data_IF_210984667719
#
_entry.id   IF_210984667719
#
_cell.length_a   1.000
_cell.length_b   1.000
_cell.length_c   1.000
_cell.angle_alpha   90.00
_cell.angle_beta   90.00
_cell.angle_gamma   90.00
#
_symmetry.space_group_name_H-M   'P 1'
#
loop_
_entity.id
_entity.type
_entity.pdbx_description
1 polymer ?
#
# COMPACT_ATOMS: atom_id res chain seq x y z
N UNK A 1 -13.93 -8.30 -9.25
CA UNK A 1 -13.07 -8.73 -8.98
C UNK A 1 -11.88 -8.08 -8.21
N UNK A 2 -11.46 -8.61 -6.88
CA UNK A 2 -10.71 -8.23 -6.24
C UNK A 2 -9.40 -8.34 -6.86
N UNK A 3 -8.40 -7.42 -6.81
CA UNK A 3 -6.88 -7.24 -6.92
C UNK A 3 -6.20 -8.69 -6.15
N UNK A 4 -5.69 -9.31 -6.47
CA UNK A 4 -4.79 -10.42 -6.55
C UNK A 4 -3.20 -10.04 -5.99
N UNK A 5 -2.53 -10.50 -5.00
CA UNK A 5 -1.30 -10.41 -4.68
C UNK A 5 -0.69 -11.86 -5.59
N UNK A 6 -1.32 -12.86 -5.07
CA UNK A 6 -0.73 -14.43 -5.17
C UNK A 6 -2.25 -15.11 -5.56
N UNK A 7 -1.66 -15.62 -6.70
CA UNK A 7 -2.89 -16.69 -7.51
C UNK A 7 -2.23 -18.08 -8.02
N UNK A 8 -2.78 -19.39 -7.27
CA UNK A 8 -3.06 -20.56 -7.86
C UNK A 8 -4.23 -21.00 -8.97
N UNK A 9 -3.67 -21.03 -10.02
CA UNK A 9 -4.70 -20.99 -11.00
C UNK A 9 -5.59 -22.72 -10.60
N UNK A 10 -4.56 -23.36 -11.00
CA UNK A 10 -4.87 -24.68 -10.41
C UNK A 10 -5.88 -25.22 -9.75
N UNK A 11 -5.79 -24.19 -7.96
CA UNK A 11 -6.58 -24.61 -7.07
C UNK A 11 -7.51 -23.84 -6.91
N UNK A 12 -8.12 -22.41 -8.28
CA UNK A 12 -9.02 -21.52 -8.11
C UNK A 12 -8.74 -20.42 -6.99
N UNK A 13 -7.24 -20.70 -6.02
CA UNK A 13 -7.36 -19.71 -5.04
C UNK A 13 -6.55 -18.59 -5.51
N UNK A 14 -6.25 -17.49 -4.69
CA UNK A 14 -5.57 -16.13 -4.71
C UNK A 14 -5.87 -15.34 -3.18
N UNK A 15 -4.59 -14.60 -3.07
CA UNK A 15 -4.26 -14.38 -1.95
C UNK A 15 -4.29 -12.22 -2.07
N UNK A 16 -5.39 -12.16 -1.67
CA UNK A 16 -5.75 -10.60 -1.79
C UNK A 16 -4.51 -9.48 -1.70
N UNK A 17 -4.14 -8.74 -2.84
CA UNK A 17 -2.92 -7.91 -2.63
C UNK A 17 -2.71 -7.02 -1.64
N UNK A 18 -4.14 -6.62 -0.82
CA UNK A 18 -3.78 -5.86 0.26
C UNK A 18 -3.27 -6.46 1.36
N UNK A 19 -3.74 -8.34 1.32
CA UNK A 19 -3.28 -8.46 2.75
C UNK A 19 -1.77 -8.90 2.31
N UNK A 20 -1.46 -9.73 0.88
CA UNK A 20 0.06 -9.78 1.22
C UNK A 20 0.86 -8.62 1.45
N UNK A 21 0.53 -7.60 0.76
CA UNK A 21 1.49 -6.52 1.25
C UNK A 21 1.39 -6.05 2.50
N UNK A 22 0.05 -6.32 3.32
CA UNK A 22 -0.34 -6.13 5.18
C UNK A 22 1.10 -7.19 5.31
N UNK A 23 1.42 -8.50 5.26
CA UNK A 23 2.11 -9.40 5.40
C UNK A 23 3.51 -9.12 5.62
N UNK A 24 3.98 -8.48 4.62
CA UNK A 24 5.28 -7.81 4.17
C UNK A 24 5.35 -6.75 5.12
N UNK A 25 4.98 -5.95 5.29
CA UNK A 25 4.70 -4.80 5.80
C UNK A 25 5.33 -4.98 7.60
N UNK A 26 4.46 -5.96 8.02
CA UNK A 26 4.22 -6.83 9.33
C UNK A 26 5.38 -7.61 9.59
N UNK A 27 6.35 -8.12 8.46
CA UNK A 27 7.36 -8.96 8.33
C UNK A 27 8.53 -8.32 8.57
N UNK A 28 8.77 -6.80 7.79
CA UNK A 28 9.91 -6.05 7.55
C UNK A 28 9.85 -5.28 8.96
N UNK A 29 8.79 -4.71 9.82
CA UNK A 29 8.46 -4.05 11.04
C UNK A 29 8.95 -5.08 12.27
N UNK A 30 8.66 -6.13 12.00
CA UNK A 30 9.19 -7.46 13.18
C UNK A 30 10.52 -7.66 12.97
N UNK A 31 10.85 -7.53 11.75
CA UNK A 31 12.62 -7.70 11.70
C UNK A 31 13.04 -6.63 12.24
N UNK A 32 12.44 -5.65 11.52
CA UNK A 32 13.19 -4.45 12.45
C UNK A 32 13.36 -4.08 13.91
N UNK A 33 12.66 -5.21 15.08
CA UNK A 33 12.10 -4.89 16.30
C UNK A 33 13.44 -6.27 16.60
N UNK A 34 14.25 -7.13 16.37
CA UNK A 34 15.30 -7.93 16.57
C UNK A 34 16.20 -6.91 16.36
N UNK A 35 16.96 -7.41 17.53
CA UNK A 35 18.18 -6.40 17.55
C UNK A 35 19.04 -6.80 15.94
N UNK A 36 19.44 -7.77 15.76
CA UNK A 36 20.73 -7.97 14.74
C UNK A 36 20.06 -7.12 13.56
N UNK A 37 18.85 -7.18 12.83
CA UNK A 37 18.08 -6.60 11.97
C UNK A 37 18.39 -4.76 12.22
N UNK A 38 17.63 -4.56 13.56
CA UNK A 38 17.77 -2.89 13.88
C UNK A 38 19.27 -2.66 14.10
N UNK A 39 20.59 -3.22 14.53
CA UNK A 39 21.56 -2.71 14.27
C UNK A 39 22.16 -2.46 12.87
N UNK A 40 22.01 -3.19 12.00
CA UNK A 40 22.52 -3.28 10.78
C UNK A 40 21.24 -2.00 9.78
N UNK A 41 20.37 -2.03 10.39
CA UNK A 41 19.11 -0.68 9.91
C UNK A 41 20.08 0.42 10.45
N UNK A 42 20.40 0.49 11.50
CA UNK A 42 20.84 1.82 12.21
C UNK A 42 22.35 2.39 11.87
N UNK A 43 23.25 1.09 11.57
CA UNK A 43 24.03 1.14 10.70
C UNK A 43 24.15 2.01 9.51
N UNK A 44 23.38 1.05 8.34
CA UNK A 44 23.00 2.14 7.20
C UNK A 44 22.50 2.78 7.15
N UNK A 45 21.78 3.84 7.92
CA UNK A 45 21.44 4.91 8.16
C UNK A 45 22.62 6.15 9.04
N UNK A 46 23.34 5.56 9.33
CA UNK A 46 24.56 6.39 10.50
C UNK A 46 23.63 6.62 11.32
N UNK A 47 22.28 5.98 12.01
CA UNK A 47 21.62 6.46 13.36
C UNK A 47 21.10 5.55 13.75
N UNK A 48 20.48 5.63 14.89
CA UNK A 48 19.17 5.21 15.45
C UNK A 48 17.76 5.38 14.54
N UNK A 49 17.18 4.48 13.94
CA UNK A 49 15.89 4.52 13.40
C UNK A 49 15.09 5.23 14.72
N UNK A 50 14.34 5.86 14.48
CA UNK A 50 12.62 5.88 15.03
C UNK A 50 11.86 5.20 14.95
N UNK A 51 11.31 5.35 15.95
CA UNK A 51 9.92 4.39 15.90
C UNK A 51 8.66 4.90 14.41
N UNK A 52 8.69 6.64 14.42
CA UNK A 52 8.27 6.94 12.82
C UNK A 52 8.85 6.14 11.43
N UNK A 53 10.23 6.33 11.37
CA UNK A 53 10.82 6.10 10.29
C UNK A 53 10.53 4.64 10.30
N UNK A 54 10.47 3.88 11.64
CA UNK A 54 10.67 2.30 10.73
C UNK A 54 9.03 2.35 10.55
N UNK A 55 7.82 2.99 10.83
CA UNK A 55 6.78 2.96 10.28
C UNK A 55 6.12 3.57 8.98
N UNK A 56 7.06 4.45 8.64
CA UNK A 56 7.10 4.71 7.24
C UNK A 56 7.91 3.73 6.45
N UNK A 57 8.99 2.75 6.70
CA UNK A 57 9.55 1.83 6.28
C UNK A 57 8.43 0.32 6.21
N UNK A 58 7.39 0.30 7.08
CA UNK A 58 6.14 -0.56 6.83
C UNK A 58 5.64 -0.04 5.80
N UNK A 59 5.13 1.43 5.62
CA UNK A 59 4.58 2.31 4.73
C UNK A 59 4.96 1.58 3.60
N UNK A 60 6.26 1.72 3.30
CA UNK A 60 7.13 1.90 1.67
C UNK A 60 6.91 0.31 1.45
N UNK A 61 7.15 -0.57 2.67
CA UNK A 61 7.59 -2.07 2.23
C UNK A 61 5.42 -2.61 1.26
N UNK A 62 4.67 -2.40 2.44
CA UNK A 62 3.28 -2.26 1.53
C UNK A 62 2.97 -1.90 0.44
N UNK A 63 3.77 -0.77 -0.13
CA UNK A 63 3.37 -0.23 -0.92
C UNK A 63 4.40 -1.34 -2.16
N UNK A 64 5.70 -1.90 -1.69
CA UNK A 64 6.03 -2.54 -2.68
C UNK A 64 5.82 -3.34 -4.28
N UNK A 65 4.86 -3.79 -3.87
CA UNK A 65 3.57 -4.61 -5.07
C UNK A 65 2.59 -3.66 -5.75
N UNK A 66 2.86 -2.25 -5.48
CA UNK A 66 0.82 -1.75 -5.85
C UNK A 66 0.93 -1.59 -7.38
N UNK A 67 2.36 -1.64 -8.08
CA UNK A 67 2.16 -1.98 -9.38
C UNK A 67 1.46 -3.98 -10.25
N UNK A 68 1.59 -4.51 -8.76
CA UNK A 68 0.44 -5.43 -9.33
C UNK A 68 -1.49 -4.59 -9.44
N UNK A 69 -1.44 -4.12 -9.18
CA UNK A 69 -2.79 -3.41 -9.53
C UNK A 69 -3.15 -2.70 -10.71
N UNK A 70 -1.92 -2.69 -11.43
CA UNK A 70 -1.86 -2.30 -12.85
C UNK A 70 -2.91 -3.72 -13.75
N UNK A 71 -3.67 -2.76 -14.74
CA UNK A 71 -4.94 -3.84 -15.14
C UNK A 71 -3.83 -5.15 -16.07
N UNK A 72 -2.85 -4.59 -16.85
CA UNK A 72 -2.19 -5.70 -17.40
C UNK A 72 -1.19 -6.87 -16.72
N UNK A 73 -1.15 -6.34 -15.32
CA UNK A 73 -0.54 -7.66 -14.25
C UNK A 73 -2.15 -8.35 -13.68
N UNK A 74 -3.31 -7.81 -13.48
CA UNK A 74 -4.16 -8.57 -13.27
C UNK A 74 -4.63 -9.41 -14.16
N UNK A 75 -4.42 -9.53 -15.12
CA UNK A 75 -5.41 -10.07 -16.24
C UNK A 75 -4.40 -11.38 -16.51
N UNK A 76 -3.12 -11.47 -15.87
CA UNK A 76 -2.59 -12.50 -15.90
C UNK A 76 -3.68 -14.06 -15.04
N UNK A 77 -4.46 -13.51 -14.57
CA UNK A 77 -5.01 -14.32 -13.58
C UNK A 77 -6.48 -14.96 -14.84
N UNK A 78 -6.36 -14.60 -15.99
CA UNK A 78 -7.88 -14.46 -16.64
C UNK A 78 -7.35 -15.93 -17.64
N UNK A 79 -8.43 -16.77 -17.50
CA UNK A 79 -8.30 -18.15 -18.61
C UNK A 79 -9.96 -18.54 -19.27
N UNK A 80 -9.89 -17.94 -20.50
CA UNK A 80 -8.55 -17.79 -21.85
C UNK A 80 -7.29 -16.09 -21.11
N UNK A 81 -6.40 -16.46 -21.73
CA UNK A 81 -5.71 -15.50 -21.67
C UNK A 81 -6.09 -14.30 -22.42
N UNK A 82 -6.23 -12.71 -22.56
CA UNK A 82 -7.14 -11.31 -23.18
C UNK A 82 -5.85 -11.33 -24.11
N UNK A 83 -5.66 -11.07 -25.31
CA UNK A 83 -4.80 -10.63 -26.60
C UNK A 83 -4.06 -9.56 -26.07
N UNK A 84 -4.22 -8.93 -25.04
CA UNK A 84 -3.33 -7.80 -24.51
C UNK A 84 -1.95 -8.58 -23.64
N UNK A 85 -0.43 -8.17 -23.76
CA UNK A 85 0.44 -8.63 -22.93
C UNK A 85 0.71 -8.09 -22.06
N UNK A 86 0.54 -9.07 -20.56
CA UNK A 86 0.83 -8.57 -19.52
C UNK A 86 1.99 -7.90 -19.51
N UNK A 87 1.96 -6.80 -18.26
CA UNK A 87 3.22 -6.04 -17.99
C UNK A 87 3.61 -6.13 -16.31
N UNK A 88 4.88 -6.18 -16.29
CA UNK A 88 5.83 -6.41 -15.12
C UNK A 88 5.28 -5.28 -14.61
N UNK A 89 5.17 -6.07 -13.15
CA UNK A 89 4.63 -4.95 -12.15
C UNK A 89 5.30 -4.06 -11.45
N UNK A 90 6.74 -4.57 -11.34
CA UNK A 90 7.66 -3.44 -10.89
C UNK A 90 7.80 -2.01 -11.52
N UNK A 91 8.19 -2.38 -13.15
CA UNK A 91 8.15 -1.09 -14.03
C UNK A 91 6.14 -0.32 -13.68
N UNK A 92 5.16 -0.99 -13.49
CA UNK A 92 4.52 -0.42 -13.30
C UNK A 92 4.04 0.47 -12.01
N UNK A 93 4.81 -0.18 -10.60
CA UNK A 93 4.78 0.00 -9.56
C UNK A 93 5.82 1.72 -9.09
N UNK A 94 7.36 1.05 -10.00
CA UNK A 94 8.63 2.24 -10.13
C UNK A 94 7.09 3.56 -10.93
N UNK A 95 6.66 3.59 -11.84
CA UNK A 95 5.60 4.53 -12.41
C UNK A 95 5.15 5.50 -12.07
N UNK A 96 4.03 4.20 -10.86
CA UNK A 96 3.22 5.41 -10.21
C UNK A 96 3.97 6.22 -8.56
N UNK A 97 5.12 5.27 -7.94
CA UNK A 97 5.62 6.13 -7.25
C UNK A 97 6.57 7.29 -7.09
N UNK A 98 7.28 7.24 -8.69
CA UNK A 98 7.76 8.52 -9.32
C UNK A 98 7.18 9.36 -10.24
N UNK A 99 5.61 9.50 -9.62
CA UNK A 99 4.76 10.58 -10.72
C UNK A 99 5.16 12.00 -9.69
N UNK A 100 5.52 12.75 -10.53
CA UNK A 100 5.33 14.15 -10.42
C UNK A 100 3.67 14.61 -9.63
N UNK A 101 3.90 15.50 -8.70
CA UNK A 101 2.83 15.83 -7.98
C UNK A 101 1.65 16.72 -8.50
N UNK A 102 2.06 16.81 -10.15
CA UNK A 102 1.51 17.33 -10.85
C UNK A 102 0.18 16.57 -11.38
N UNK A 103 -0.89 16.62 -11.79
CA UNK A 103 -2.28 16.12 -11.81
C UNK A 103 -2.46 15.68 -12.85
N UNK A 104 -1.98 17.19 -13.93
CA UNK A 104 -2.19 17.22 -15.26
C UNK A 104 -1.67 16.14 -15.89
N UNK A 105 -0.06 15.54 -15.47
CA UNK A 105 0.55 14.80 -15.84
C UNK A 105 0.30 13.09 -15.92
N UNK A 106 -0.31 12.96 -14.64
CA UNK A 106 -0.33 11.78 -13.57
C UNK A 106 -1.76 10.74 -14.73
N UNK A 107 -2.82 11.79 -15.01
CA UNK A 107 -4.35 11.26 -15.75
C UNK A 107 -3.93 11.41 -17.67
N UNK A 108 -3.18 11.02 -17.96
CA UNK A 108 -2.57 10.98 -19.67
C UNK A 108 -3.56 9.69 -20.44
N UNK A 109 -5.25 9.75 -20.11
CA UNK A 109 -5.75 9.09 -20.78
C UNK A 109 -6.21 7.64 -21.01
N UNK A 110 -5.21 6.99 -20.47
CA UNK A 110 -4.57 5.69 -21.19
C UNK A 110 -5.21 4.63 -19.88
N UNK A 111 -5.40 5.29 -18.55
CA UNK A 111 -5.89 4.21 -17.48
C UNK A 111 -7.40 3.80 -17.77
N UNK A 112 -7.88 3.23 -18.19
CA UNK A 112 -9.03 3.06 -17.79
C UNK A 112 -9.20 2.14 -16.27
N UNK A 113 -9.62 3.45 -15.38
CA UNK A 113 -10.05 2.73 -14.21
C UNK A 113 -11.30 2.46 -13.94
N UNK A 114 -11.57 0.84 -14.01
CA UNK A 114 -12.96 0.61 -13.16
C UNK A 114 -13.65 1.24 -12.13
N UNK A 115 -14.06 1.65 -11.90
CA UNK A 115 -14.80 2.94 -10.79
C UNK A 115 -14.46 1.96 -9.61
N UNK A 116 -13.35 2.04 -8.71
CA UNK A 116 -12.96 1.15 -7.43
C UNK A 116 -12.69 2.59 -6.98
N UNK A 117 -11.90 3.43 -7.23
CA UNK A 117 -11.66 4.43 -6.35
C UNK A 117 -12.81 4.91 -5.24
N UNK A 118 -13.89 5.23 -5.33
CA UNK A 118 -14.68 6.08 -4.33
C UNK A 118 -14.78 5.43 -3.01
N UNK A 119 -14.06 4.26 -2.62
CA UNK A 119 -14.44 3.32 -1.38
C UNK A 119 -12.99 3.54 -0.62
N UNK A 120 -12.61 3.66 -0.89
CA UNK A 120 -11.18 4.23 0.59
C UNK A 120 -11.14 5.52 1.47
N UNK A 121 -11.45 6.16 0.87
CA UNK A 121 -11.80 7.38 1.57
C UNK A 121 -12.67 7.57 2.29
N UNK A 122 -13.53 6.93 2.97
CA UNK A 122 -14.49 6.57 4.05
C UNK A 122 -14.74 5.96 5.08
N UNK A 123 -13.27 4.98 5.65
CA UNK A 123 -13.34 3.65 6.54
C UNK A 123 -12.36 4.38 7.79
N UNK A 124 -11.31 5.09 7.06
CA UNK A 124 -10.25 5.65 7.64
C UNK A 124 -10.25 6.64 8.61
N UNK A 125 -11.72 7.46 8.63
CA UNK A 125 -11.09 8.82 9.56
C UNK A 125 -12.82 8.95 9.73
N UNK A 126 -12.82 8.86 11.35
CA UNK A 126 -14.15 8.96 12.02
C UNK A 126 -13.84 9.92 13.13
N UNK A 127 -13.77 11.55 12.70
CA UNK A 127 -14.01 12.45 14.07
C UNK A 127 -15.32 12.44 14.57
N UNK A 128 -15.39 11.57 15.88
CA UNK A 128 -16.58 11.48 16.88
C UNK A 128 -16.14 12.21 18.17
N UNK A 129 -15.87 13.26 18.62
CA UNK A 129 -15.45 13.89 19.64
C UNK A 129 -16.61 15.15 19.58
N UNK A 130 -17.73 14.88 20.22
CA UNK A 130 -18.50 16.03 20.62
C UNK A 130 -17.84 17.29 21.02
N UNK A 131 -18.10 18.67 20.65
CA UNK A 131 -17.84 19.55 21.37
C UNK A 131 -18.73 19.96 22.45
N UNK A 132 -18.69 19.53 23.82
CA UNK A 132 -19.52 20.29 24.69
C UNK A 132 -18.58 21.37 25.79
N UNK A 133 -19.57 22.37 25.90
CA UNK A 133 -19.11 23.77 26.61
C UNK A 133 -18.41 23.40 28.32
N UNK A 134 -17.37 23.59 28.57
CA UNK A 134 -17.21 24.07 29.75
C UNK A 134 -17.44 25.36 30.69
N UNK A 135 -18.54 24.87 30.74
CA UNK A 135 -18.38 26.36 31.82
C UNK A 135 -17.77 26.95 32.89
N UNK A 136 -17.89 27.94 33.17
CA UNK A 136 -16.85 28.60 34.68
C UNK A 136 -17.93 28.19 35.97
N UNK A 137 -17.42 27.19 36.65
CA UNK A 137 -16.81 27.90 37.83
C UNK A 137 -16.28 26.35 38.98
N UNK A 138 -15.02 26.67 39.32
CA UNK A 138 -14.76 26.17 40.90
C UNK A 138 -14.31 27.27 41.96
N UNK A 139 -14.80 27.05 43.23
CA UNK A 139 -14.09 27.80 44.42
C UNK A 139 -12.73 27.41 44.77
N UNK A 140 -12.62 28.17 45.76
CA UNK A 140 -10.71 27.90 46.02
C UNK A 140 -10.29 26.94 46.57
#
# INVERSE_FOLDING_TARGET
MHPWGKTDLPLEAFHHLAHHSADVAATVMALLDLPTFRTKANRATAQALTQEQISCLGALAFLHDIGKLAPAFQIKSLSPPPPRKARDHLRCGWKWLMQDDDPSRILDGNAPCPSIYTRVRRDFYQPHCPKEKWGTNWPP
#
